data_IF_264341286924
#
_entry.id   IF_264341286924
#
_cell.length_a   1.000
_cell.length_b   1.000
_cell.length_c   1.000
_cell.angle_alpha   90.00
_cell.angle_beta   90.00
_cell.angle_gamma   90.00
#
_symmetry.space_group_name_H-M   'P 1'
#
loop_
_entity.id
_entity.type
_entity.pdbx_description
1 polymer ?
#
# COMPACT_ATOMS: atom_id res chain seq x y z
N UNK A 1 -3.35 10.80 -12.85
CA UNK A 1 -3.00 9.72 -12.12
C UNK A 1 -2.99 9.68 -10.73
N UNK A 2 -4.11 9.11 -9.97
CA UNK A 2 -4.52 9.22 -8.77
C UNK A 2 -3.46 8.95 -7.86
N UNK A 3 -3.54 8.55 -6.73
CA UNK A 3 -2.35 8.34 -5.52
C UNK A 3 -2.95 7.30 -5.44
N UNK A 4 -3.99 6.63 -5.66
CA UNK A 4 -4.63 5.23 -5.84
C UNK A 4 -4.11 4.61 -6.89
N UNK A 5 -3.43 5.06 -7.95
CA UNK A 5 -2.83 4.63 -8.85
C UNK A 5 -1.94 3.95 -8.87
N UNK A 6 -0.60 4.90 -7.75
CA UNK A 6 0.57 4.79 -7.92
C UNK A 6 0.67 4.00 -6.52
N UNK A 7 0.36 4.56 -5.23
CA UNK A 7 0.18 3.00 -4.71
C UNK A 7 0.05 1.05 -4.77
N UNK A 8 -0.44 1.22 -6.12
CA UNK A 8 -0.71 0.10 -6.67
C UNK A 8 0.05 -0.13 -7.89
N UNK A 9 1.58 0.88 -7.97
CA UNK A 9 2.15 0.57 -9.27
C UNK A 9 3.64 -0.06 -9.24
N UNK A 10 3.64 -0.57 -8.16
CA UNK A 10 4.63 -1.68 -7.74
C UNK A 10 5.96 -1.08 -7.01
N UNK A 11 5.82 -0.24 -6.05
CA UNK A 11 6.79 0.81 -5.40
C UNK A 11 6.75 0.02 -4.07
N UNK A 12 7.92 -0.06 -3.06
CA UNK A 12 7.63 -0.36 -1.92
C UNK A 12 7.10 0.77 -1.18
N UNK A 13 6.06 0.20 -0.39
CA UNK A 13 5.68 1.55 0.48
C UNK A 13 7.05 2.15 1.60
N UNK A 14 7.09 2.99 1.16
CA UNK A 14 8.38 2.97 2.14
C UNK A 14 7.86 4.10 3.03
N UNK A 15 8.55 3.01 4.19
CA UNK A 15 7.70 3.39 6.00
C UNK A 15 8.63 4.83 6.09
N UNK A 16 10.01 5.12 5.37
CA UNK A 16 10.78 5.71 5.68
C UNK A 16 10.32 7.36 4.97
N UNK A 17 10.46 8.67 5.93
CA UNK A 17 10.40 9.95 5.26
C UNK A 17 10.79 10.50 4.45
N UNK A 18 11.35 11.15 3.51
CA UNK A 18 11.78 11.28 2.81
C UNK A 18 12.68 12.72 3.41
N UNK A 19 13.72 12.27 4.17
CA UNK A 19 14.48 13.16 4.88
C UNK A 19 15.49 14.33 4.10
N UNK A 20 15.68 14.30 3.00
CA UNK A 20 16.34 15.01 2.12
C UNK A 20 15.69 16.33 1.44
N UNK A 21 14.94 16.10 0.82
CA UNK A 21 13.94 17.22 0.65
C UNK A 21 13.68 18.36 2.12
N UNK A 22 13.41 17.56 3.58
CA UNK A 22 13.20 18.38 4.19
C UNK A 22 14.40 18.97 4.88
N UNK A 23 15.49 18.50 4.67
CA UNK A 23 16.76 18.95 5.05
C UNK A 23 17.02 20.15 4.19
N UNK A 24 16.71 20.13 2.59
CA UNK A 24 16.82 21.39 1.55
C UNK A 24 16.58 22.61 2.20
N UNK A 25 14.97 22.27 2.38
CA UNK A 25 13.85 23.48 2.77
C UNK A 25 14.78 24.07 4.39
N UNK A 26 14.88 23.28 5.03
CA UNK A 26 15.72 23.54 6.40
C UNK A 26 16.88 24.60 5.74
N UNK A 27 17.57 24.18 4.69
CA UNK A 27 19.10 25.12 4.44
C UNK A 27 18.89 26.08 3.57
N UNK A 28 17.58 26.27 3.12
CA UNK A 28 17.20 27.29 2.39
C UNK A 28 16.63 28.03 3.00
N UNK A 29 16.06 27.69 4.36
CA UNK A 29 15.49 28.51 5.46
C UNK A 29 16.35 29.80 6.09
N UNK A 30 17.40 28.77 6.80
CA UNK A 30 18.61 29.15 7.24
C UNK A 30 19.61 30.07 6.54
N UNK A 31 19.50 29.67 5.11
CA UNK A 31 20.63 30.69 4.24
C UNK A 31 19.46 32.20 3.99
N UNK A 32 18.45 31.83 3.94
CA UNK A 32 17.32 33.18 3.66
C UNK A 32 17.63 33.82 4.98
N UNK A 33 17.10 33.27 6.41
CA UNK A 33 17.57 34.37 7.77
C UNK A 33 18.94 34.31 7.99
N UNK A 34 20.05 33.86 7.02
CA UNK A 34 21.06 34.23 7.46
C UNK A 34 21.29 35.78 6.54
N UNK A 35 20.73 35.53 5.53
CA UNK A 35 20.87 36.61 4.68
C UNK A 35 19.82 37.83 4.88
N UNK A 36 18.72 37.60 5.48
CA UNK A 36 18.05 38.83 6.02
C UNK A 36 19.07 39.52 7.39
N UNK A 37 19.75 38.48 8.13
CA UNK A 37 19.99 39.21 9.25
C UNK A 37 21.42 40.13 8.58
N UNK A 38 22.48 39.80 7.38
CA UNK A 38 23.24 40.05 6.86
C UNK A 38 22.76 41.79 6.58
N UNK A 39 21.62 41.85 5.46
CA UNK A 39 21.39 42.89 4.72
C UNK A 39 20.31 44.27 5.19
N UNK A 40 19.16 43.65 6.22
CA UNK A 40 18.43 44.44 6.85
C UNK A 40 18.08 44.88 8.02
N UNK A 41 18.96 46.36 8.22
CA UNK A 41 19.43 47.03 9.36
C UNK A 41 17.80 47.58 9.37
N UNK A 42 17.32 47.10 10.56
CA UNK A 42 15.92 47.33 10.72
C UNK A 42 16.30 48.36 12.45
N UNK A 43 15.41 49.53 12.42
CA UNK A 43 15.51 50.08 13.78
C UNK A 43 15.38 49.01 14.78
N UNK A 44 15.94 49.64 15.75
CA UNK A 44 15.64 48.55 16.89
C UNK A 44 14.97 49.33 18.05
N UNK A 45 13.56 48.61 17.68
CA UNK A 45 12.31 49.31 19.12
C UNK A 45 12.84 48.57 20.44
N UNK A 46 13.52 47.23 20.85
CA UNK A 46 13.56 46.79 21.77
C UNK A 46 15.47 46.41 21.49
N UNK A 47 16.15 45.80 22.28
CA UNK A 47 16.94 44.94 22.23
C UNK A 47 16.82 43.55 22.25
N UNK A 48 17.35 42.86 20.94
CA UNK A 48 17.04 42.11 21.05
C UNK A 48 15.97 41.96 19.45
N UNK A 49 15.15 42.69 19.41
CA UNK A 49 14.18 42.61 18.29
C UNK A 49 14.42 42.10 16.53
N UNK A 50 15.41 42.02 16.21
CA UNK A 50 16.26 41.50 14.94
C UNK A 50 16.27 39.75 15.05
N UNK A 51 16.42 39.07 16.39
CA UNK A 51 16.56 37.89 16.12
C UNK A 51 15.19 37.82 16.24
N UNK A 52 14.27 37.87 17.23
CA UNK A 52 12.86 38.07 17.08
C UNK A 52 12.38 37.66 15.36
N UNK A 53 12.10 39.04 15.28
CA UNK A 53 11.84 38.99 13.79
C UNK A 53 12.40 38.17 12.34
N UNK A 54 13.68 38.03 12.81
CA UNK A 54 14.46 37.06 12.40
C UNK A 54 13.76 35.11 12.45
N UNK A 55 13.69 35.09 13.49
CA UNK A 55 13.12 33.69 14.01
C UNK A 55 11.74 33.48 13.54
N UNK A 56 11.12 34.67 13.51
CA UNK A 56 9.17 34.60 13.46
C UNK A 56 8.86 34.54 11.78
N UNK A 57 10.19 35.23 11.25
CA UNK A 57 10.13 35.71 9.51
C UNK A 57 10.49 33.88 9.11
N UNK A 58 11.91 33.68 9.94
CA UNK A 58 12.16 32.08 8.96
C UNK A 58 11.47 30.94 9.37
N UNK A 59 10.31 31.08 10.90
CA UNK A 59 9.24 29.82 11.00
C UNK A 59 8.19 30.49 10.31
N UNK A 60 7.46 31.21 10.04
CA UNK A 60 6.95 31.67 8.92
C UNK A 60 7.22 31.10 7.48
N UNK A 61 8.20 31.59 7.06
CA UNK A 61 8.92 30.84 5.70
C UNK A 61 8.87 29.23 5.41
N UNK A 62 9.45 28.71 6.88
CA UNK A 62 9.87 27.06 6.81
C UNK A 62 8.11 26.49 6.83
N UNK A 63 7.59 27.50 7.34
CA UNK A 63 5.54 26.80 6.93
C UNK A 63 5.58 27.21 5.99
N UNK A 64 5.55 28.46 5.31
CA UNK A 64 4.64 28.61 4.07
C UNK A 64 5.77 27.59 2.91
N UNK A 65 6.29 27.02 2.66
CA UNK A 65 8.08 26.41 2.03
C UNK A 65 6.97 24.66 2.39
N UNK A 66 6.57 24.37 3.69
CA UNK A 66 6.07 23.67 3.78
C UNK A 66 4.72 22.97 3.43
N UNK A 67 3.77 24.11 3.50
CA UNK A 67 2.48 23.99 2.70
C UNK A 67 2.56 24.03 0.89
N UNK A 68 3.65 24.49 0.62
CA UNK A 68 4.16 24.36 -1.37
C UNK A 68 4.65 22.89 -1.22
N UNK A 69 5.55 22.09 -0.41
CA UNK A 69 5.50 20.57 -0.61
C UNK A 69 4.35 19.68 -1.24
N UNK A 70 4.48 19.07 -2.20
CA UNK A 70 3.65 17.69 -2.07
C UNK A 70 3.45 17.21 -1.02
N UNK A 71 2.76 16.73 -0.54
CA UNK A 71 2.35 15.70 0.76
C UNK A 71 3.31 14.42 0.76
N UNK A 72 3.41 14.15 -0.46
CA UNK A 72 4.85 12.72 -0.57
C UNK A 72 5.72 13.14 -0.51
N UNK A 73 6.53 14.41 -0.22
CA UNK A 73 7.57 14.62 -0.17
C UNK A 73 8.06 15.11 1.73
N UNK A 74 6.96 14.90 2.49
CA UNK A 74 6.57 15.23 4.12
C UNK A 74 6.05 14.40 4.76
N UNK A 75 5.58 13.11 4.29
CA UNK A 75 4.46 12.11 4.64
C UNK A 75 5.00 10.73 3.87
N UNK A 76 5.58 9.63 4.49
CA UNK A 76 5.73 8.51 3.74
C UNK A 76 4.68 7.78 3.45
N UNK A 77 5.02 7.06 2.57
CA UNK A 77 3.42 6.67 1.46
C UNK A 77 2.60 5.62 2.63
N UNK A 78 3.15 4.91 3.47
CA UNK A 78 2.31 4.37 4.51
C UNK A 78 1.77 5.39 5.37
N UNK A 79 2.23 6.24 5.37
CA UNK A 79 1.54 7.38 6.39
C UNK A 79 0.42 8.13 5.55
N UNK A 80 0.35 8.29 4.39
CA UNK A 80 -0.48 9.25 3.55
C UNK A 80 -1.49 7.65 3.21
N UNK A 81 -1.24 6.98 2.71
CA UNK A 81 -2.34 5.26 2.97
C UNK A 81 -2.88 5.31 4.03
N UNK A 82 -2.42 4.98 5.16
CA UNK A 82 -3.45 5.23 6.79
C UNK A 82 -4.02 6.37 6.78
N UNK A 83 -3.86 7.83 6.57
CA UNK A 83 -4.55 8.88 6.47
C UNK A 83 -6.11 8.61 5.25
N UNK A 84 -5.65 8.11 4.56
CA UNK A 84 -6.34 7.98 3.14
C UNK A 84 -7.56 6.97 3.83
N UNK A 85 -6.91 6.09 4.53
CA UNK A 85 -8.03 4.91 4.83
C UNK A 85 -9.12 5.08 6.29
N UNK A 86 -7.98 6.11 6.94
CA UNK A 86 -8.73 6.75 7.95
C UNK A 86 -9.95 7.88 7.81
N UNK A 87 -9.95 8.37 6.50
CA UNK A 87 -10.53 9.62 5.92
C UNK A 87 -11.71 8.95 5.37
N UNK A 88 -11.54 7.82 4.79
CA UNK A 88 -12.83 6.67 4.25
C UNK A 88 -13.61 6.06 5.34
N UNK A 89 -13.36 5.28 6.50
CA UNK A 89 -13.58 4.41 7.12
C UNK A 89 -14.11 5.31 8.96
N UNK A 90 -13.29 6.21 8.63
CA UNK A 90 -13.20 7.16 10.07
C UNK A 90 -12.04 6.53 11.20
N UNK A 91 -11.75 7.36 11.86
CA UNK A 91 -10.66 6.82 12.70
C UNK A 91 -11.08 6.27 13.98
N UNK A 92 -11.74 5.45 14.04
CA UNK A 92 -12.28 4.48 15.15
C UNK A 92 -12.53 3.48 15.49
N UNK A 93 -11.57 2.47 14.70
CA UNK A 93 -11.51 0.87 15.41
C UNK A 93 -10.26 0.06 14.67
N UNK A 94 -9.99 -0.67 15.91
CA UNK A 94 -8.45 -1.33 15.90
C UNK A 94 -8.82 -2.52 14.82
N UNK A 95 -9.67 -2.46 14.33
CA UNK A 95 -10.38 -3.52 13.36
C UNK A 95 -10.15 -2.88 11.52
N UNK A 96 -10.36 -1.62 11.87
CA UNK A 96 -9.81 -0.64 11.06
C UNK A 96 -8.34 -0.77 10.54
N UNK A 97 -7.28 -0.81 11.75
CA UNK A 97 -5.79 -0.98 11.76
C UNK A 97 -5.24 -2.31 11.34
N UNK A 98 -6.02 -3.42 11.44
CA UNK A 98 -5.86 -4.69 11.40
C UNK A 98 -5.86 -4.81 9.85
N UNK A 99 -7.20 -4.27 9.07
CA UNK A 99 -7.39 -4.62 7.91
C UNK A 99 -6.32 -3.64 6.92
N UNK A 100 -6.03 -2.47 7.68
CA UNK A 100 -5.15 -1.87 6.52
C UNK A 100 -4.12 -2.52 7.04
N UNK A 101 -2.99 -3.11 7.99
CA UNK A 101 -2.06 -3.49 7.98
C UNK A 101 -1.56 -5.03 7.01
N UNK A 102 -3.22 -6.15 6.97
CA UNK A 102 -3.39 -6.99 6.02
C UNK A 102 -3.53 -6.57 4.49
N UNK A 103 -3.91 -5.10 4.61
CA UNK A 103 -3.77 -4.50 2.67
C UNK A 103 -2.05 -4.35 2.34
N UNK A 104 -1.99 -3.33 3.14
CA UNK A 104 -0.06 -3.49 2.93
C UNK A 104 0.44 -4.91 2.68
N UNK A 105 0.35 -5.40 3.82
CA UNK A 105 0.90 -6.99 3.59
C UNK A 105 0.56 -7.97 2.26
N UNK A 106 -1.05 -7.48 2.15
CA UNK A 106 -1.17 -8.59 0.52
C UNK A 106 -0.38 -7.96 -0.48
N UNK A 107 -0.51 -6.05 -0.41
CA UNK A 107 0.00 -5.60 -1.73
C UNK A 107 1.48 -6.27 -1.86
N UNK A 108 2.76 -6.09 -0.41
CA UNK A 108 3.56 -6.76 -0.35
C UNK A 108 3.60 -8.00 -0.52
N UNK A 109 3.24 -8.62 -0.83
CA UNK A 109 3.15 -10.02 -1.50
C UNK A 109 3.04 -10.11 -3.07
N UNK A 110 2.15 -9.23 -3.40
CA UNK A 110 1.81 -9.00 -4.69
C UNK A 110 3.55 -8.80 -5.54
N UNK A 111 3.89 -7.46 -4.72
CA UNK A 111 5.08 -6.86 -5.34
C UNK A 111 6.24 -8.05 -4.95
N UNK A 112 6.53 -9.12 -4.20
CA UNK A 112 7.02 -10.02 -3.58
C UNK A 112 7.55 -11.03 -5.31
N UNK A 113 5.99 -11.16 -5.59
CA UNK A 113 6.23 -11.97 -6.90
C UNK A 113 6.42 -11.30 -8.01
N UNK A 114 5.96 -10.65 -8.16
CA UNK A 114 6.50 -9.50 -9.42
C UNK A 114 8.16 -9.46 -9.49
N UNK A 115 8.81 -9.38 -8.44
CA UNK A 115 10.18 -9.40 -8.66
C UNK A 115 11.14 -10.47 -9.08
N UNK A 116 10.33 -11.78 -8.89
CA UNK A 116 10.17 -13.02 -9.41
C UNK A 116 10.53 -13.24 -10.50
N UNK A 117 9.03 -12.82 -11.75
CA UNK A 117 8.65 -12.91 -12.47
C UNK A 117 10.09 -13.55 -13.68
N UNK A 118 10.55 -12.18 -13.47
CA UNK A 118 11.58 -11.42 -14.98
C UNK A 118 12.33 -12.95 -14.79
N UNK A 119 12.90 -13.64 -13.67
CA UNK A 119 13.58 -15.03 -13.52
C UNK A 119 12.71 -16.36 -13.47
N UNK A 120 11.54 -16.46 -14.28
CA UNK A 120 11.02 -17.52 -14.26
C UNK A 120 10.74 -17.82 -15.41
N UNK A 121 10.58 -19.19 -15.56
CA UNK A 121 10.00 -19.23 -17.41
C UNK A 121 9.07 -19.32 -17.26
N UNK A 122 8.44 -18.78 -18.60
CA UNK A 122 7.44 -18.36 -19.09
C UNK A 122 5.78 -18.68 -18.73
N UNK A 123 6.13 -19.98 -18.59
CA UNK A 123 4.71 -20.71 -17.98
C UNK A 123 4.14 -20.38 -16.73
N UNK A 124 5.27 -20.26 -16.02
CA UNK A 124 5.40 -19.74 -14.56
C UNK A 124 5.33 -18.48 -14.57
N UNK A 125 5.73 -18.25 -15.12
CA UNK A 125 5.64 -16.04 -15.36
C UNK A 125 4.48 -15.57 -15.31
N UNK A 126 3.28 -16.30 -15.98
CA UNK A 126 2.34 -15.80 -16.37
C UNK A 126 1.35 -16.60 -15.21
N UNK A 127 1.58 -17.11 -14.99
CA UNK A 127 0.65 -17.84 -13.34
C UNK A 127 1.29 -17.08 -12.52
N UNK A 128 2.49 -16.77 -11.71
CA UNK A 128 3.13 -15.70 -11.24
C UNK A 128 2.13 -13.82 -11.27
N UNK A 129 2.54 -14.07 -12.22
CA UNK A 129 1.84 -12.70 -12.45
C UNK A 129 0.56 -12.36 -12.66
N UNK A 130 -0.84 -13.45 -12.63
CA UNK A 130 -1.81 -13.60 -12.38
C UNK A 130 -2.08 -13.41 -10.93
N UNK A 131 -1.37 -14.44 -10.47
CA UNK A 131 -1.54 -14.20 -9.00
C UNK A 131 -0.86 -12.93 -8.36
N UNK A 132 0.09 -12.47 -8.60
CA UNK A 132 0.41 -10.78 -8.34
C UNK A 132 -1.33 -9.76 -8.17
N UNK A 133 -1.86 -10.20 -9.42
CA UNK A 133 -2.68 -9.24 -9.89
C UNK A 133 -3.92 -9.77 -8.74
N UNK A 134 -3.91 -10.65 -8.79
CA UNK A 134 -5.41 -11.53 -7.73
C UNK A 134 -4.88 -10.61 -6.01
N UNK A 135 -3.78 -10.91 -5.80
CA UNK A 135 -3.30 -10.02 -4.38
C UNK A 135 -3.71 -8.49 -4.38
N UNK A 136 -2.90 -7.95 -5.43
CA UNK A 136 -3.55 -6.34 -5.59
C UNK A 136 -4.95 -6.07 -6.17
N UNK A 137 -5.28 -6.79 -6.45
CA UNK A 137 -7.08 -6.71 -6.47
C UNK A 137 -7.42 -7.36 -5.06
N UNK A 138 -7.24 -8.00 -4.79
CA UNK A 138 -7.75 -8.48 -2.94
C UNK A 138 -7.41 -7.22 -2.16
N UNK A 139 -6.27 -6.70 -2.05
CA UNK A 139 -5.44 -5.81 -1.65
C UNK A 139 -6.53 -4.22 -1.14
N UNK A 140 -7.04 -3.78 -2.72
CA UNK A 140 -7.89 -2.92 -3.63
C UNK A 140 -9.09 -3.21 -2.41
N UNK A 141 -9.47 -4.59 -2.81
CA UNK A 141 -10.86 -4.61 -2.04
C UNK A 141 -11.22 -4.70 -0.68
N UNK A 142 -10.36 -5.28 -0.29
CA UNK A 142 -10.18 -4.78 1.76
C UNK A 142 -10.25 -3.61 1.60
N UNK A 143 -9.24 -2.44 1.26
CA UNK A 143 -9.27 -1.02 1.11
C UNK A 143 -10.52 -0.50 1.42
N UNK A 144 -11.31 -1.11 0.13
CA UNK A 144 -13.07 -0.42 0.50
C UNK A 144 -13.94 -0.86 0.90
N UNK A 145 -13.60 -2.10 1.53
CA UNK A 145 -14.72 -3.00 2.30
C UNK A 145 -14.05 -3.95 2.97
N UNK A 146 -13.37 -3.22 4.41
CA UNK A 146 -12.39 -3.74 5.44
C UNK A 146 -12.95 -5.07 6.19
N UNK A 147 -14.64 -4.88 5.97
CA UNK A 147 -15.60 -5.80 6.97
C UNK A 147 -15.18 -6.63 6.09
N UNK A 148 -14.83 -7.40 4.86
CA UNK A 148 -14.80 -8.55 4.56
C UNK A 148 -12.90 -9.33 4.55
N UNK A 149 -12.89 -8.80 5.52
CA UNK A 149 -11.35 -9.45 6.30
C UNK A 149 -11.20 -10.62 6.87
N UNK A 150 -12.58 -10.75 7.46
CA UNK A 150 -12.42 -12.23 8.53
C UNK A 150 -12.74 -13.04 7.41
N UNK A 151 -13.39 -12.66 6.40
CA UNK A 151 -13.97 -13.84 5.05
C UNK A 151 -12.48 -14.80 4.44
N UNK A 152 -12.03 -13.51 4.11
CA UNK A 152 -10.56 -13.33 3.65
C UNK A 152 -9.01 -13.89 4.31
N UNK A 153 -9.49 -14.14 5.21
CA UNK A 153 -8.15 -14.06 6.41
C UNK A 153 -7.33 -15.25 6.58
N UNK A 154 -8.27 -16.04 6.48
CA UNK A 154 -7.71 -17.72 6.36
C UNK A 154 -6.96 -18.34 4.84
N UNK A 155 -7.44 -17.39 4.00
CA UNK A 155 -7.06 -18.03 2.43
C UNK A 155 -5.39 -17.18 2.74
N UNK A 156 -5.91 -16.03 2.96
CA UNK A 156 -4.33 -15.02 3.06
C UNK A 156 -3.19 -15.50 4.14
N UNK A 157 -3.74 -16.01 5.04
CA UNK A 157 -2.80 -16.70 6.14
C UNK A 157 -2.00 -17.70 5.39
N UNK A 158 -2.73 -18.77 4.73
CA UNK A 158 -2.31 -19.68 3.67
C UNK A 158 -1.49 -19.39 2.78
N UNK A 159 -1.99 -18.13 2.02
CA UNK A 159 -0.75 -17.76 1.01
C UNK A 159 0.43 -17.33 1.58
N UNK A 160 0.85 -17.74 2.27
CA UNK A 160 1.87 -16.95 2.83
C UNK A 160 3.10 -18.30 2.51
N UNK A 161 2.65 -19.38 2.67
CA UNK A 161 3.37 -20.51 2.35
C UNK A 161 3.52 -20.95 0.61
N UNK A 162 2.86 -20.43 0.12
CA UNK A 162 2.72 -20.15 -1.41
C UNK A 162 3.48 -19.07 -1.93
N UNK A 163 4.16 -18.15 -1.13
CA UNK A 163 4.33 -16.70 -1.59
C UNK A 163 6.07 -17.28 -1.55
N UNK A 164 6.05 -17.71 -0.18
CA UNK A 164 7.54 -18.25 0.34
C UNK A 164 7.91 -19.70 -0.82
N UNK A 165 6.75 -20.68 -0.84
CA UNK A 165 6.89 -21.22 -1.84
C UNK A 165 8.13 -20.56 -3.37
N UNK A 166 7.09 -19.82 -3.73
CA UNK A 166 7.84 -19.07 -4.82
C UNK A 166 8.88 -18.09 -4.92
N UNK A 167 9.03 -17.64 -3.69
CA UNK A 167 10.73 -17.23 -3.28
C UNK A 167 11.67 -18.14 -3.22
N UNK A 168 11.90 -19.14 -2.38
CA UNK A 168 12.31 -20.17 -2.74
C UNK A 168 12.42 -20.66 -4.07
N UNK A 169 12.14 -21.31 -4.99
CA UNK A 169 11.64 -21.26 -6.39
C UNK A 169 12.75 -20.37 -7.14
N UNK A 170 12.25 -18.92 -6.57
CA UNK A 170 13.07 -17.96 -7.51
C UNK A 170 14.50 -18.07 -7.30
N UNK A 171 15.29 -18.55 -5.67
CA UNK A 171 15.87 -18.87 -5.49
C UNK A 171 16.68 -19.91 -6.08
N UNK A 172 16.33 -21.10 -5.81
CA UNK A 172 16.37 -22.34 -6.31
C UNK A 172 17.28 -22.06 -7.83
N UNK A 173 16.42 -21.27 -8.77
CA UNK A 173 16.45 -21.17 -9.79
C UNK A 173 17.90 -20.35 -10.76
N UNK A 174 17.88 -18.97 -9.99
CA UNK A 174 19.19 -18.37 -9.73
C UNK A 174 20.12 -19.22 -9.40
N UNK A 175 20.12 -20.19 -8.31
CA UNK A 175 21.39 -20.90 -7.95
C UNK A 175 21.69 -21.85 -8.87
N UNK A 176 20.72 -22.34 -9.57
CA UNK A 176 21.29 -23.82 -10.57
C UNK A 176 21.51 -23.52 -11.96
N UNK A 177 21.40 -21.81 -12.49
CA UNK A 177 21.37 -21.27 -13.94
C UNK A 177 20.26 -21.56 -14.57
N UNK A 178 18.73 -22.36 -13.61
CA UNK A 178 17.27 -22.47 -14.64
C UNK A 178 17.33 -23.70 -14.85
N UNK A 179 18.25 -24.93 -14.64
CA UNK A 179 18.00 -26.23 -15.42
C UNK A 179 18.05 -27.38 -14.51
N UNK A 180 17.62 -28.49 -14.46
CA UNK A 180 17.65 -29.51 -13.40
C UNK A 180 16.40 -30.08 -12.98
N UNK A 181 16.76 -31.50 -12.85
CA UNK A 181 15.88 -32.36 -12.28
C UNK A 181 14.86 -31.29 -10.68
N UNK A 182 15.84 -30.41 -9.99
CA UNK A 182 15.48 -30.30 -9.13
C UNK A 182 14.19 -28.90 -9.21
N UNK A 183 14.80 -28.24 -9.98
CA UNK A 183 13.75 -27.45 -10.46
C UNK A 183 12.67 -27.53 -11.08
N UNK A 184 12.74 -28.75 -11.74
CA UNK A 184 11.55 -29.20 -12.62
C UNK A 184 10.50 -29.75 -11.57
N UNK A 185 10.93 -30.96 -10.67
CA UNK A 185 10.18 -31.07 -9.42
C UNK A 185 9.94 -29.82 -8.62
N UNK A 186 10.34 -28.51 -8.73
CA UNK A 186 10.10 -27.26 -7.87
C UNK A 186 8.92 -27.00 -8.63
N UNK A 187 8.83 -26.61 -10.00
CA UNK A 187 7.92 -25.94 -10.64
C UNK A 187 6.46 -26.93 -10.83
N UNK A 188 6.88 -28.26 -10.68
CA UNK A 188 5.71 -29.09 -10.74
C UNK A 188 4.97 -29.05 -9.52
N UNK A 189 5.53 -28.81 -8.37
CA UNK A 189 4.75 -28.54 -7.28
C UNK A 189 3.87 -26.85 -6.59
N UNK A 190 5.18 -26.31 -7.49
CA UNK A 190 4.92 -24.37 -7.39
C UNK A 190 3.30 -24.41 -8.07
N UNK A 191 3.19 -24.95 -9.25
CA UNK A 191 2.17 -24.89 -10.07
C UNK A 191 0.92 -25.29 -9.37
N UNK A 192 1.15 -26.64 -8.90
CA UNK A 192 -0.04 -26.84 -8.01
C UNK A 192 -0.43 -26.57 -6.89
N UNK A 193 0.58 -25.78 -6.26
CA UNK A 193 0.59 -24.48 -5.25
C UNK A 193 -0.79 -23.88 -5.42
N UNK A 194 -0.07 -23.05 -6.62
CA UNK A 194 -0.62 -21.67 -6.83
C UNK A 194 -2.31 -22.50 -7.47
N UNK A 195 -2.36 -23.28 -8.18
CA UNK A 195 -3.57 -23.37 -8.89
C UNK A 195 -4.75 -23.93 -7.35
N UNK A 196 -4.10 -24.65 -6.20
CA UNK A 196 -5.26 -24.72 -5.25
C UNK A 196 -5.49 -23.58 -4.26
N UNK A 197 -3.95 -22.14 -4.41
CA UNK A 197 -4.61 -20.73 -4.07
C UNK A 197 -5.98 -19.99 -4.59
N UNK A 198 -5.74 -20.37 -6.21
CA UNK A 198 -6.69 -19.86 -7.15
C UNK A 198 -8.21 -20.24 -6.84
N UNK A 199 -7.72 -21.84 -6.24
CA UNK A 199 -9.50 -22.59 -6.77
C UNK A 199 -9.76 -22.11 -4.77
N UNK A 200 -8.75 -22.02 -3.86
CA UNK A 200 -9.80 -21.30 -2.55
C UNK A 200 -9.87 -20.14 -2.65
N UNK A 201 -9.34 -18.94 -3.86
CA UNK A 201 -9.56 -17.60 -3.89
C UNK A 201 -11.25 -17.50 -4.32
N UNK A 202 -11.37 -18.43 -5.60
CA UNK A 202 -12.23 -18.69 -6.40
C UNK A 202 -13.33 -19.56 -5.56
N UNK A 203 -13.26 -20.27 -5.04
CA UNK A 203 -14.07 -20.71 -3.53
C UNK A 203 -15.10 -19.58 -2.37
N UNK A 204 -14.20 -18.42 -2.55
CA UNK A 204 -14.79 -17.39 -1.28
C UNK A 204 -15.46 -16.65 -2.72
N UNK A 205 -14.93 -15.62 -3.63
CA UNK A 205 -15.64 -15.43 -4.36
C UNK A 205 -17.28 -16.00 -5.06
N UNK A 206 -17.38 -17.38 -5.28
CA UNK A 206 -18.28 -17.77 -5.26
C UNK A 206 -19.66 -17.94 -3.96
N UNK A 207 -19.03 -18.18 -3.20
CA UNK A 207 -19.81 -17.88 -1.95
C UNK A 207 -20.65 -16.67 -1.73
N UNK A 208 -19.92 -15.62 -2.24
CA UNK A 208 -20.41 -14.60 -2.12
C UNK A 208 -21.16 -13.77 -3.16
N UNK A 209 -21.24 -14.19 -4.27
CA UNK A 209 -21.87 -14.19 -5.17
C UNK A 209 -23.72 -14.67 -4.46
N UNK A 210 -23.30 -16.21 -4.29
CA UNK A 210 -24.38 -16.88 -3.73
C UNK A 210 -24.92 -16.40 -2.36
N UNK A 211 -24.37 -15.50 -1.73
CA UNK A 211 -24.93 -15.05 -0.51
C UNK A 211 -25.92 -13.77 -0.96
N UNK A 212 -24.66 -13.18 -1.90
CA UNK A 212 -25.89 -11.85 -2.38
C UNK A 212 -26.88 -12.09 -2.59
N UNK A 213 -27.13 -13.26 -3.84
CA UNK A 213 -28.16 -13.68 -4.72
C UNK A 213 -29.26 -13.78 -3.72
N UNK A 214 -28.66 -14.54 -2.19
CA UNK A 214 -30.16 -14.67 -0.89
C UNK A 214 -30.58 -13.48 -0.88
N UNK A 215 -29.91 -12.32 -0.35
CA UNK A 215 -30.50 -11.63 0.24
C UNK A 215 -31.04 -10.69 -0.98
N UNK A 216 -30.67 -10.81 -2.24
CA UNK A 216 -31.16 -9.91 -2.94
C UNK A 216 -33.10 -10.75 -3.29
N UNK A 217 -32.70 -12.07 -3.62
CA UNK A 217 -34.06 -12.77 -3.47
C UNK A 217 -35.09 -12.69 -2.41
N UNK A 218 -34.60 -12.10 -0.85
CA UNK A 218 -35.28 -12.23 0.35
C UNK A 218 -35.63 -10.60 -0.17
N UNK A 219 -34.73 -9.33 -0.54
CA UNK A 219 -35.26 -8.16 0.00
C UNK A 219 -36.40 -8.00 -1.45
N UNK A 220 -36.44 -8.63 -2.57
CA UNK A 220 -37.44 -9.04 -3.22
C UNK A 220 -38.82 -9.66 -3.20
N UNK A 221 -38.50 -10.46 -2.50
CA UNK A 221 -39.78 -11.17 -1.96
C UNK A 221 -40.31 -9.95 -0.91
N UNK A 222 -39.66 -9.50 0.00
CA UNK A 222 -40.62 -8.48 1.26
C UNK A 222 -40.53 -7.43 0.69
N UNK A 223 -39.83 -6.71 -0.95
CA UNK A 223 -40.63 -5.17 -1.43
C UNK A 223 -42.18 -5.89 -2.55
N UNK A 224 -41.82 -7.25 -3.01
CA UNK A 224 -43.51 -8.06 -3.13
C UNK A 224 -44.33 -7.87 -2.40
N UNK A 225 -44.38 -8.79 -1.70
CA UNK A 225 -45.10 -8.60 -0.17
C UNK A 225 -45.74 -7.11 0.51
N UNK A 226 -44.88 -6.23 0.37
CA UNK A 226 -45.40 -5.03 0.86
C UNK A 226 -46.14 -4.17 -0.61
N UNK A 227 -45.59 -4.76 -1.44
CA UNK A 227 -46.39 -4.02 -2.66
C UNK A 227 -48.08 -4.53 -2.81
N UNK A 228 -48.60 -5.76 -2.29
CA UNK A 228 -49.55 -6.31 -2.36
C UNK A 228 -50.59 -6.00 -0.83
N UNK A 229 -50.18 -5.36 0.02
CA UNK A 229 -50.80 -4.86 0.49
C UNK A 229 -50.79 -3.28 0.75
#
# INVERSE_FOLDING_TARGET
MTMHDRVFSGDSLSARTPVLPMLLVLVVVLLAGLAYLAFVRLPLWFPGAHVVIAVVLGLALTLGALMLLPARMLHSEAALLSHAFDQLHGAQSGRHATALATVIETHDRARRIRRIVPGTQEDIAALLTRTADRFDALARSLFYAPGELPRVQAVLARSDLVVEAIETHGALRARTGGDGKDVEASRAHLRTSIQSLHDALDGLEARAITSLLEKVEVASSTAETLLRR
#
